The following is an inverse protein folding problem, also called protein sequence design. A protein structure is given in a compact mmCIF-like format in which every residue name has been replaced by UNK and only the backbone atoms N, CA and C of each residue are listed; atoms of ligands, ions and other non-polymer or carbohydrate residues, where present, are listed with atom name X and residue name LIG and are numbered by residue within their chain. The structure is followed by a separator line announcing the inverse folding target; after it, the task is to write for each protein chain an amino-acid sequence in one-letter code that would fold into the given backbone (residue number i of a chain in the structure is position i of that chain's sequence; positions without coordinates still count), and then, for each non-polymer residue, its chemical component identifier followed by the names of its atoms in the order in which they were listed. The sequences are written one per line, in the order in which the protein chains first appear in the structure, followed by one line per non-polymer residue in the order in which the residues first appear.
data_IF_182963630254
#
_entry.id   IF_182963630254
#
_cell.length_a   1.000
_cell.length_b   1.000
_cell.length_c   1.000
_cell.angle_alpha   90.00
_cell.angle_beta   90.00
_cell.angle_gamma   90.00
#
_symmetry.space_group_name_H-M   'P 1'
#
loop_
_entity.id
_entity.type
_entity.pdbx_description
1 polymer ?
#
# COMPACT_ATOMS: atom_id res chain seq x y z
N UNK A 1 3.81 21.01 -0.67
CA UNK A 1 3.08 19.84 0.35
C UNK A 1 3.97 18.38 0.13
N UNK A 2 4.36 18.26 1.27
CA UNK A 2 4.98 16.59 1.43
C UNK A 2 4.59 15.78 1.39
N UNK A 3 4.07 15.32 0.45
CA UNK A 3 3.74 13.53 -0.12
C UNK A 3 4.13 12.99 1.25
N UNK A 4 3.30 12.79 2.03
CA UNK A 4 3.65 11.49 3.16
C UNK A 4 4.26 10.14 2.67
N UNK A 5 5.23 9.88 3.11
CA UNK A 5 6.18 8.55 2.50
C UNK A 5 5.35 7.50 3.63
N UNK A 6 4.94 6.58 2.71
CA UNK A 6 4.43 5.37 2.50
C UNK A 6 5.01 4.67 2.40
N UNK A 7 6.45 4.19 3.35
CA UNK A 7 7.10 3.04 2.92
C UNK A 7 7.28 2.49 4.36
N UNK A 8 6.71 1.34 4.36
CA UNK A 8 6.97 0.30 5.41
C UNK A 8 8.13 -0.22 5.39
N UNK A 9 9.63 -0.21 4.77
CA UNK A 9 10.62 -0.63 4.57
C UNK A 9 11.16 -0.02 5.58
N UNK A 10 11.67 0.66 6.55
CA UNK A 10 12.57 1.49 7.48
C UNK A 10 11.88 1.47 8.46
N UNK A 11 10.58 1.58 9.15
CA UNK A 11 10.62 1.45 10.44
C UNK A 11 10.64 -0.32 10.94
N UNK A 12 11.28 -0.29 12.33
CA UNK A 12 11.61 -1.46 13.26
C UNK A 12 10.51 -2.28 12.74
N UNK A 13 10.55 -3.41 12.20
CA UNK A 13 9.27 -4.01 12.25
C UNK A 13 9.37 -5.57 13.20
N UNK A 14 8.42 -5.29 14.06
CA UNK A 14 8.33 -6.51 15.18
C UNK A 14 7.84 -7.61 14.03
N UNK A 15 8.54 -8.23 14.04
CA UNK A 15 7.59 -9.68 13.56
C UNK A 15 6.88 -10.85 14.86
N UNK A 16 5.84 -10.80 15.15
CA UNK A 16 5.48 -11.67 16.33
C UNK A 16 4.30 -12.69 15.62
N UNK A 17 4.90 -13.89 15.34
CA UNK A 17 4.35 -14.92 13.94
C UNK A 17 3.87 -14.36 12.58
N UNK A 18 2.94 -14.36 12.63
CA UNK A 18 2.50 -13.85 10.85
C UNK A 18 1.81 -12.17 10.84
N UNK A 19 2.32 -11.26 12.18
CA UNK A 19 1.60 -10.39 11.81
C UNK A 19 2.75 -9.73 11.83
N UNK A 20 2.51 -8.62 11.19
CA UNK A 20 3.53 -6.85 11.00
C UNK A 20 3.29 -5.65 11.75
N UNK A 21 4.01 -5.84 12.73
CA UNK A 21 3.36 -4.38 13.94
C UNK A 21 4.29 -3.13 12.95
N UNK A 22 4.11 -1.87 13.03
CA UNK A 22 4.51 -0.91 12.95
C UNK A 22 4.21 0.45 13.08
N UNK A 23 4.57 1.56 13.39
CA UNK A 23 3.49 3.07 13.62
C UNK A 23 4.44 3.24 12.03
N UNK A 24 2.78 3.72 11.71
CA UNK A 24 3.18 4.87 10.12
C UNK A 24 3.83 5.97 10.36
N UNK A 25 5.07 6.00 10.15
CA UNK A 25 5.84 7.12 10.01
C UNK A 25 4.72 8.48 9.82
N UNK A 26 4.23 8.92 8.69
CA UNK A 26 3.57 9.96 8.35
C UNK A 26 2.51 10.66 9.31
N UNK A 27 1.64 9.23 10.37
CA UNK A 27 0.52 9.44 11.09
C UNK A 27 0.49 9.38 12.49
N UNK A 28 1.83 8.59 12.63
CA UNK A 28 1.83 7.83 14.19
C UNK A 28 1.31 6.68 14.50
N UNK A 29 -0.19 6.35 13.72
CA UNK A 29 -0.86 5.26 13.68
C UNK A 29 -0.29 3.99 13.70
N UNK A 30 -0.38 3.13 15.10
CA UNK A 30 0.28 1.88 15.13
C UNK A 30 -0.73 0.81 13.76
N UNK A 31 -0.24 0.17 13.19
CA UNK A 31 -0.74 -0.71 12.29
C UNK A 31 0.05 -2.09 12.77
N UNK A 32 -1.41 -3.11 11.97
CA UNK A 32 -1.16 -4.40 12.35
C UNK A 32 -1.75 -4.91 11.43
N UNK A 33 -1.00 -5.82 10.55
CA UNK A 33 -1.23 -6.45 9.49
C UNK A 33 -0.74 -7.81 9.46
N UNK A 34 -1.90 -8.27 9.13
CA UNK A 34 -1.32 -9.88 8.88
C UNK A 34 -0.71 -10.39 8.07
N UNK A 35 0.84 -10.77 8.08
CA UNK A 35 1.15 -11.34 6.62
C UNK A 35 1.07 -13.35 5.89
N UNK A 36 0.26 -12.77 4.84
CA UNK A 36 -0.43 -14.06 4.20
C UNK A 36 0.90 -14.75 3.70
N UNK A 37 0.47 -16.04 3.51
CA UNK A 37 1.73 -17.06 3.56
C UNK A 37 2.67 -16.81 2.19
N UNK A 38 1.94 -16.01 0.82
CA UNK A 38 2.67 -15.76 -0.37
C UNK A 38 3.12 -14.50 -0.16
N UNK A 39 3.13 -13.83 0.56
CA UNK A 39 3.95 -12.72 1.29
C UNK A 39 4.90 -12.78 1.78
N UNK A 40 4.65 -13.97 3.17
CA UNK A 40 5.52 -14.46 3.96
C UNK A 40 7.02 -14.89 2.94
N UNK A 41 6.03 -16.20 2.03
CA UNK A 41 7.29 -16.58 1.39
C UNK A 41 8.27 -15.88 0.12
N UNK A 42 7.79 -14.89 0.03
CA UNK A 42 8.27 -14.18 -0.75
C UNK A 42 9.44 -12.99 0.29
N UNK A 43 9.00 -12.78 1.38
CA UNK A 43 9.84 -11.93 2.43
C UNK A 43 11.49 -13.23 2.62
N UNK A 44 11.18 -14.56 2.89
CA UNK A 44 11.55 -15.13 3.00
C UNK A 44 12.69 -15.57 2.01
N UNK A 45 12.50 -15.68 0.76
CA UNK A 45 12.98 -15.86 0.01
C UNK A 45 14.19 -14.41 -0.80
N UNK A 46 13.94 -13.15 0.04
CA UNK A 46 14.64 -11.80 -0.46
C UNK A 46 15.46 -12.05 1.19
N UNK A 47 14.73 -12.45 2.04
CA UNK A 47 15.76 -12.30 3.39
C UNK A 47 17.04 -13.20 2.73
N UNK A 48 16.97 -14.62 2.80
CA UNK A 48 17.90 -15.60 2.10
C UNK A 48 19.01 -14.90 1.39
N UNK A 49 18.57 -14.64 0.10
CA UNK A 49 19.23 -13.89 -1.13
C UNK A 49 20.22 -12.72 -0.26
N UNK A 50 19.73 -12.03 0.79
CA UNK A 50 19.86 -10.66 1.38
C UNK A 50 21.05 -11.00 2.46
N UNK A 51 21.20 -11.95 3.07
CA UNK A 51 21.96 -12.24 4.44
C UNK A 51 23.51 -12.66 4.12
N UNK A 52 23.79 -13.16 3.23
CA UNK A 52 24.95 -13.37 2.21
C UNK A 52 25.71 -11.88 1.88
N UNK A 53 25.36 -11.05 1.93
CA UNK A 53 25.31 -9.76 1.55
C UNK A 53 25.31 -8.70 2.35
N UNK A 54 24.88 -8.62 3.50
CA UNK A 54 24.35 -7.60 4.53
C UNK A 54 24.42 -7.86 5.70
N UNK A 55 25.34 -8.72 6.49
CA UNK A 55 24.87 -9.29 8.13
C UNK A 55 25.18 -8.22 8.61
N UNK A 56 24.68 -6.86 8.61
CA UNK A 56 25.52 -6.03 9.58
C UNK A 56 23.68 -5.32 9.60
N UNK A 57 22.55 -5.53 9.16
CA UNK A 57 21.44 -5.11 9.04
C UNK A 57 20.52 -5.83 9.38
N UNK A 58 20.13 -6.66 10.43
CA UNK A 58 19.18 -7.74 10.47
C UNK A 58 17.75 -7.08 10.94
N UNK A 59 17.32 -5.89 11.16
CA UNK A 59 16.42 -5.38 11.52
C UNK A 59 15.43 -4.58 10.66
N UNK A 60 16.24 -4.99 8.91
CA UNK A 60 15.26 -4.15 7.53
C UNK A 60 14.39 -5.56 6.99
N UNK A 61 13.42 -5.13 6.70
CA UNK A 61 12.72 -6.13 5.71
C UNK A 61 12.86 -6.58 4.79
N UNK A 62 13.46 -5.11 3.76
CA UNK A 62 14.29 -5.12 2.84
C UNK A 62 15.30 -4.03 2.69
N UNK A 63 16.68 -5.02 2.48
CA UNK A 63 17.98 -4.49 2.29
C UNK A 63 18.20 -3.01 0.75
N UNK A 64 16.96 -1.99 1.10
CA UNK A 64 16.81 -1.10 0.01
C UNK A 64 17.65 0.26 0.57
N UNK A 65 17.71 0.39 1.61
CA UNK A 65 18.66 1.33 2.57
C UNK A 65 19.84 0.53 3.19
N UNK A 66 20.76 1.57 3.50
CA UNK A 66 21.76 1.05 4.02
C UNK A 66 22.34 1.19 5.41
N UNK A 67 21.00 1.57 5.69
CA UNK A 67 21.19 1.79 7.86
C UNK A 67 21.75 2.69 8.22
N UNK A 68 23.43 2.87 7.92
CA UNK A 68 24.02 3.97 8.03
C UNK A 68 23.41 5.08 8.38
N UNK A 69 22.59 5.66 8.00
CA UNK A 69 21.95 7.12 8.54
C UNK A 69 20.68 6.78 8.99
N UNK A 70 20.26 7.51 9.70
CA UNK A 70 19.17 8.14 10.32
C UNK A 70 18.20 8.23 9.76
N UNK A 71 17.10 7.59 9.77
CA UNK A 71 15.77 8.72 8.66
C UNK A 71 15.41 9.90 8.96
N UNK A 72 15.60 10.62 10.26
CA UNK A 72 15.61 11.82 11.09
C UNK A 72 16.51 12.87 9.99
N UNK A 73 18.07 12.18 9.88
CA UNK A 73 19.14 12.65 9.29
C UNK A 73 18.81 13.31 7.79
N UNK A 74 19.27 14.68 7.20
CA UNK A 74 18.92 14.96 5.91
C UNK A 74 19.88 14.11 5.12
N UNK A 75 20.50 13.16 5.49
CA UNK A 75 21.69 11.65 4.57
C UNK A 75 20.63 11.06 4.50
N UNK A 76 19.97 10.46 5.62
CA UNK A 76 19.26 9.20 5.52
C UNK A 76 18.25 9.65 4.80
N UNK A 77 17.26 10.83 5.31
CA UNK A 77 16.24 11.65 3.85
C UNK A 77 16.80 11.61 2.41
N UNK A 78 17.96 11.72 1.86
CA UNK A 78 18.55 11.95 0.54
C UNK A 78 18.59 10.23 -0.01
N UNK A 79 19.06 9.88 1.21
CA UNK A 79 19.17 7.85 0.54
C UNK A 79 17.59 7.44 0.33
N UNK A 80 16.91 7.35 0.93
CA UNK A 80 15.53 7.50 0.54
C UNK A 80 14.72 7.95 -0.30
N UNK A 81 15.01 9.38 -0.36
CA UNK A 81 14.71 9.72 -2.20
C UNK A 81 15.23 9.15 -3.10
N UNK A 82 16.28 8.48 -3.37
CA UNK A 82 16.90 8.28 -4.01
C UNK A 82 16.71 6.62 -4.07
N UNK A 83 16.53 6.23 -3.53
CA UNK A 83 15.99 4.62 -3.20
C UNK A 83 14.61 4.32 -3.69
N UNK A 84 14.02 5.42 -3.71
CA UNK A 84 12.51 5.42 -3.77
C UNK A 84 12.37 6.22 -5.58
N UNK A 85 12.91 6.77 -6.17
CA UNK A 85 13.10 7.13 -7.66
C UNK A 85 13.82 5.95 -8.06
N UNK A 86 14.77 5.25 -7.57
CA UNK A 86 15.40 3.41 -8.13
C UNK A 86 14.41 2.85 -8.65
N UNK A 87 13.56 2.50 -7.22
CA UNK A 87 11.97 1.72 -7.16
C UNK A 87 11.16 2.07 -8.22
N UNK A 88 10.93 3.01 -8.25
CA UNK A 88 9.91 3.69 -9.55
C UNK A 88 10.47 3.90 -10.78
N UNK A 89 11.41 3.81 -11.34
CA UNK A 89 12.02 3.96 -12.12
C UNK A 89 12.41 2.30 -12.95
N UNK A 90 12.14 1.26 -11.75
CA UNK A 90 12.39 -0.11 -11.61
C UNK A 90 10.91 -0.63 -12.40
N UNK A 91 9.48 0.21 -11.95
CA UNK A 91 8.52 -0.37 -11.82
C UNK A 91 8.19 0.29 -13.04
N UNK A 92 8.73 1.29 -13.62
CA UNK A 92 8.09 2.37 -15.10
C UNK A 92 8.73 0.74 -16.48
N UNK A 93 9.91 0.59 -16.05
CA UNK A 93 10.34 -0.28 -17.11
C UNK A 93 10.15 -1.39 -17.08
N UNK A 94 9.59 -2.06 -15.67
CA UNK A 94 8.70 -3.37 -15.96
C UNK A 94 7.45 -3.35 -16.72
N UNK A 95 6.70 -2.14 -16.26
CA UNK A 95 5.58 -2.04 -16.77
C UNK A 95 5.49 -1.66 -18.23
N UNK A 96 6.69 -1.18 -19.16
CA UNK A 96 6.63 -0.76 -20.27
C UNK A 96 6.94 -2.48 -20.87
N UNK A 97 7.77 -2.87 -20.60
CA UNK A 97 7.84 -4.78 -20.73
C UNK A 97 6.79 -5.57 -20.68
N UNK A 98 5.83 -5.08 -19.96
CA UNK A 98 4.35 -5.82 -19.92
C UNK A 98 3.30 -5.07 -20.43
N UNK A 99 3.69 -4.17 -21.30
CA UNK A 99 2.84 -3.39 -22.03
C UNK A 99 1.26 -2.85 -21.29
N UNK A 100 1.82 -2.22 -20.02
CA UNK A 100 0.97 -1.83 -19.22
C UNK A 100 1.15 0.10 -19.72
N UNK A 101 0.19 0.45 -20.52
CA UNK A 101 -0.15 1.79 -20.57
C UNK A 101 -0.34 2.99 -19.41
N UNK A 102 -0.49 2.72 -18.53
CA UNK A 102 -0.83 3.65 -17.11
C UNK A 102 0.84 3.45 -16.53
N UNK A 103 0.90 4.80 -15.83
CA UNK A 103 2.01 5.06 -14.98
C UNK A 103 2.48 4.38 -13.59
N UNK A 104 2.58 3.71 -13.40
CA UNK A 104 3.36 2.45 -12.63
C UNK A 104 4.41 2.75 -11.72
N UNK A 105 4.03 3.08 -10.33
CA UNK A 105 4.69 3.86 -9.52
C UNK A 105 4.33 2.96 -8.08
N UNK A 106 5.12 3.44 -6.65
CA UNK A 106 4.89 2.21 -5.80
C UNK A 106 3.89 2.66 -4.76
N UNK A 107 3.01 3.68 -5.03
CA UNK A 107 1.92 4.68 -4.51
C UNK A 107 0.88 3.72 -5.38
N UNK A 108 0.72 3.39 -6.72
CA UNK A 108 -0.39 2.75 -7.83
C UNK A 108 -0.74 1.41 -6.53
N UNK A 109 0.45 0.75 -6.29
CA UNK A 109 -0.09 -0.50 -5.49
C UNK A 109 -1.81 -0.05 -4.13
N UNK A 110 -1.19 0.60 -3.35
CA UNK A 110 -1.35 1.35 -2.31
C UNK A 110 -3.13 1.84 -2.92
N UNK A 111 -2.97 2.37 -4.04
CA UNK A 111 -4.24 3.10 -4.47
C UNK A 111 -5.45 2.08 -5.07
N UNK A 112 -4.73 1.00 -5.75
CA UNK A 112 -5.01 0.06 -6.14
C UNK A 112 -5.96 -0.88 -5.53
N UNK A 113 -4.89 -1.42 -4.31
CA UNK A 113 -5.51 -2.01 -3.31
C UNK A 113 -7.19 -1.08 -2.56
N UNK A 114 -6.79 0.05 -2.02
CA UNK A 114 -7.61 0.48 -1.81
C UNK A 114 -9.58 0.69 -2.75
N UNK A 115 -8.92 1.33 -3.75
CA UNK A 115 -10.15 1.61 -4.90
C UNK A 115 -10.41 -0.11 -4.96
N UNK A 116 -9.93 -1.59 -5.10
CA UNK A 116 -10.92 -2.49 -5.20
C UNK A 116 -11.15 -2.99 -3.80
N UNK A 117 -10.94 -2.80 -2.90
CA UNK A 117 -11.84 -3.13 -1.50
C UNK A 117 -13.05 -1.83 -1.60
N UNK A 118 -12.74 -0.88 -1.99
CA UNK A 118 -14.20 0.16 -2.11
C UNK A 118 -15.07 -0.61 -3.40
N UNK A 119 -14.62 -1.39 -4.16
CA UNK A 119 -15.14 -1.78 -5.13
C UNK A 119 -16.02 -3.13 -4.91
N UNK A 120 -15.70 -3.70 -3.80
CA UNK A 120 -16.01 -4.92 -3.43
C UNK A 120 -16.71 -4.51 -1.85
N UNK A 121 -16.93 -3.69 -1.61
CA UNK A 121 -18.02 -3.23 -0.95
C UNK A 121 -17.45 -3.06 1.07
N UNK A 122 -16.32 -3.29 0.99
CA UNK A 122 -15.39 -2.70 2.37
C UNK A 122 -16.07 -1.38 2.89
N UNK A 123 -16.76 -1.23 3.89
CA UNK A 123 -16.87 0.01 4.64
C UNK A 123 -15.58 0.88 4.42
N UNK A 124 -15.77 2.59 4.09
CA UNK A 124 -14.86 3.28 4.15
C UNK A 124 -13.83 3.34 5.18
N UNK A 125 -14.67 3.31 6.55
CA UNK A 125 -13.67 2.97 7.73
C UNK A 125 -13.10 2.29 7.70
N UNK A 126 -12.61 1.14 7.18
CA UNK A 126 -12.12 -0.09 7.47
C UNK A 126 -10.84 0.23 6.04
N UNK A 127 -11.08 0.68 5.39
CA UNK A 127 -10.62 0.99 4.09
C UNK A 127 -9.24 2.04 5.12
N UNK A 128 -10.08 3.46 5.50
CA UNK A 128 -9.10 4.40 6.00
C UNK A 128 -8.11 4.04 7.59
N UNK A 129 -9.16 2.44 8.19
CA UNK A 129 -7.88 2.48 9.26
C UNK A 129 -6.90 1.49 8.31
N UNK A 130 -7.04 0.96 7.34
CA UNK A 130 -6.06 -0.15 6.89
C UNK A 130 -4.81 0.63 6.34
N UNK A 131 -5.37 1.94 5.98
CA UNK A 131 -4.46 2.98 5.24
C UNK A 131 -3.57 3.35 5.85
N UNK A 132 -4.09 3.82 7.41
CA UNK A 132 -3.81 4.25 8.44
C UNK A 132 -3.85 5.84 8.34
N UNK A 133 -5.45 6.05 7.88
CA UNK A 133 -5.88 7.75 8.37
C UNK A 133 -5.73 8.50 9.19
N UNK A 134 -5.65 9.43 9.65
CA UNK A 134 -6.28 9.79 10.68
C UNK A 134 -7.94 10.64 10.66
N UNK A 135 -8.04 10.39 9.30
CA UNK A 135 -9.36 11.26 8.89
C UNK A 135 -10.33 10.18 8.27
N UNK A 136 -11.59 9.66 8.03
CA UNK A 136 -12.08 9.13 7.02
C UNK A 136 -12.11 9.96 6.11
N UNK A 137 -12.75 11.37 6.38
CA UNK A 137 -12.62 12.43 5.07
C UNK A 137 -11.38 12.49 4.18
N UNK A 138 -10.18 12.34 4.85
CA UNK A 138 -9.00 11.49 3.73
C UNK A 138 -9.10 10.88 2.97
N UNK A 139 -9.83 9.53 3.60
CA UNK A 139 -10.04 7.98 2.27
C UNK A 139 -11.06 8.70 1.79
N UNK A 140 -12.10 9.31 1.84
CA UNK A 140 -13.32 10.13 0.78
C UNK A 140 -12.26 10.53 -0.45
N UNK A 141 -11.65 11.85 0.01
CA UNK A 141 -11.02 12.31 -1.06
C UNK A 141 -9.98 11.43 -1.60
N UNK A 142 -9.50 10.80 -1.26
CA UNK A 142 -8.56 9.81 -1.57
C UNK A 142 -9.19 8.69 -2.82
N UNK A 143 -10.15 8.30 -2.50
CA UNK A 143 -11.01 7.50 -3.21
C UNK A 143 -11.84 8.49 -3.68
N UNK A 144 -11.56 8.56 -5.20
CA UNK A 144 -12.59 8.95 -6.04
C UNK A 144 -13.99 8.69 -5.98
N UNK A 145 -15.05 9.46 -6.27
CA UNK A 145 -16.68 8.80 -6.74
C UNK A 145 -16.37 7.49 -7.23
N UNK A 146 -17.56 6.75 -7.15
CA UNK A 146 -18.08 5.99 -8.56
C UNK A 146 -17.89 6.34 -9.97
N UNK A 147 -17.33 5.10 -10.45
CA UNK A 147 -17.72 4.90 -11.68
C UNK A 147 -19.02 5.60 -12.43
N UNK A 148 -19.19 6.05 -13.26
CA UNK A 148 -20.34 6.06 -14.12
C UNK A 148 -21.31 4.78 -14.06
N UNK A 149 -20.27 3.52 -14.31
CA UNK A 149 -20.89 2.15 -14.81
C UNK A 149 -21.28 1.73 -13.50
N UNK A 150 -20.60 1.78 -12.24
CA UNK A 150 -20.81 1.01 -11.02
C UNK A 150 -22.32 2.07 -10.29
N UNK A 151 -22.41 3.07 -11.04
CA UNK A 151 -23.61 3.80 -10.45
C UNK A 151 -24.82 3.48 -11.04
N UNK A 152 -24.74 3.11 -12.58
CA UNK A 152 -25.74 2.87 -13.33
C UNK A 152 -25.94 1.20 -12.97
N UNK A 153 -25.06 0.49 -12.76
CA UNK A 153 -25.14 -1.14 -11.81
C UNK A 153 -26.49 -1.00 -10.56
N UNK A 154 -25.79 0.08 -9.42
CA UNK A 154 -26.77 0.33 -8.81
C UNK A 154 -28.37 0.98 -8.97
N UNK A 155 -28.51 1.53 -10.08
CA UNK A 155 -29.74 2.20 -10.38
C UNK A 155 -30.70 1.35 -11.04
N UNK A 156 -29.80 0.36 -11.59
CA UNK A 156 -30.69 -1.11 -12.47
C UNK A 156 -31.06 -2.05 -11.36
N UNK A 157 -30.19 -2.19 -10.85
CA UNK A 157 -30.52 -2.82 -9.61
C UNK A 157 -31.73 -2.95 -8.43
N UNK A 158 -31.58 -1.25 -8.33
CA UNK A 158 -32.93 -0.55 -7.47
C UNK A 158 -34.34 -0.39 -8.67
N UNK A 159 -33.79 -0.35 -9.76
CA UNK A 159 -35.12 -0.62 -10.98
C UNK A 159 -35.75 -1.98 -10.99
N UNK A 160 -35.00 -2.98 -11.11
CA UNK A 160 -35.55 -4.04 -11.19
C UNK A 160 -35.93 -4.37 -9.75
N UNK A 161 -35.37 -4.06 -8.30
CA UNK A 161 -36.33 -4.32 -7.38
C UNK A 161 -37.55 -3.96 -6.99
N UNK A 162 -37.83 -2.65 -7.41
CA UNK A 162 -39.19 -1.77 -7.58
C UNK A 162 -39.95 -2.70 -8.72
N UNK A 163 -39.62 -2.78 -9.66
CA UNK A 163 -40.34 -4.05 -10.56
C UNK A 163 -40.78 -4.96 -10.49
N UNK A 164 -40.42 -5.96 -9.58
CA UNK A 164 -40.71 -7.08 -9.11
C UNK A 164 -41.87 -6.75 -8.15
N UNK A 165 -41.77 -5.81 -7.41
CA UNK A 165 -42.92 -5.33 -6.28
C UNK A 165 -44.32 -5.26 -6.95
N UNK A 166 -44.38 -4.87 -8.47
CA UNK A 166 -45.56 -4.16 -8.98
C UNK A 166 -46.55 -5.47 -9.38
N UNK A 167 -45.63 -6.76 -9.48
CA UNK A 167 -46.06 -7.94 -10.42
C UNK A 167 -47.02 -9.14 -9.09
N UNK A 168 -47.03 -8.54 -8.01
CA UNK A 168 -47.62 -8.97 -7.09
C UNK A 168 -49.45 -8.10 -6.82
#
# INVERSE_FOLDING_TARGET
STQGYSSAASDVYKRQGNMLKYNRAKTGIPMNVEILDSAATIISQLRNKHTTVLPEHPDYLFYILSGKNKRSDEAGYKEYQSALRCFNNDLKSLARKLCIRSSVTSYTFRHSWATTAKYRGVPIEMISESLGHKSIKTTQIYLKGFELSERTKVNRLNYSYVMNFKTI
#
